data_IF_811284454867
#
_entry.id   IF_811284454867
#
_cell.length_a   1.000
_cell.length_b   1.000
_cell.length_c   1.000
_cell.angle_alpha   90.00
_cell.angle_beta   90.00
_cell.angle_gamma   90.00
#
_symmetry.space_group_name_H-M   'P 1'
#
loop_
_entity.id
_entity.type
_entity.pdbx_description
1 polymer ?
#
# COMPACT_ATOMS: atom_id res chain seq x y z
N UNK A 1 -18.16 32.63 34.70
CA UNK A 1 -19.39 33.56 34.77
C UNK A 1 -18.44 34.44 34.01
N UNK A 2 -19.27 35.14 32.81
CA UNK A 2 -18.77 35.32 31.48
C UNK A 2 -18.57 37.29 31.76
N UNK A 3 -17.49 37.29 31.14
CA UNK A 3 -17.39 39.02 31.03
C UNK A 3 -17.16 39.72 29.50
N UNK A 4 -17.71 40.83 29.96
CA UNK A 4 -17.97 41.45 28.69
C UNK A 4 -16.77 41.87 27.94
N UNK A 5 -16.54 41.88 26.57
CA UNK A 5 -15.84 42.65 26.16
C UNK A 5 -16.02 43.29 24.37
N UNK A 6 -15.55 44.18 24.21
CA UNK A 6 -15.93 45.15 22.79
C UNK A 6 -14.52 44.46 21.75
N UNK A 7 -15.39 43.71 20.89
CA UNK A 7 -14.29 43.40 19.76
C UNK A 7 -15.01 43.49 18.42
N UNK A 8 -14.02 44.05 17.50
CA UNK A 8 -13.91 44.35 16.08
C UNK A 8 -13.97 43.05 15.27
N UNK A 9 -15.05 42.80 14.08
CA UNK A 9 -15.21 41.51 13.54
C UNK A 9 -14.95 41.45 11.89
N UNK A 10 -14.83 40.52 10.95
CA UNK A 10 -15.27 41.38 9.80
C UNK A 10 -17.06 41.13 9.56
N UNK A 11 -17.20 40.79 8.54
CA UNK A 11 -18.91 40.79 8.40
C UNK A 11 -18.64 38.96 7.86
N UNK A 12 -18.13 38.30 7.33
CA UNK A 12 -17.87 36.99 7.31
C UNK A 12 -17.74 36.37 8.34
N UNK A 13 -17.24 36.84 9.77
CA UNK A 13 -17.03 36.13 10.80
C UNK A 13 -18.76 36.34 11.32
N UNK A 14 -19.46 37.56 11.80
CA UNK A 14 -20.28 37.69 11.76
C UNK A 14 -21.68 37.00 11.21
N UNK A 15 -21.12 36.75 10.00
CA UNK A 15 -22.34 35.92 9.73
C UNK A 15 -22.49 34.27 9.83
N UNK A 16 -21.04 34.16 9.73
CA UNK A 16 -20.71 32.66 10.44
C UNK A 16 -21.37 32.41 11.82
N UNK A 17 -21.06 32.99 12.94
CA UNK A 17 -21.91 33.17 13.73
C UNK A 17 -23.30 33.15 13.77
N UNK A 18 -23.79 34.08 12.64
CA UNK A 18 -25.43 34.10 12.86
C UNK A 18 -25.71 32.78 12.45
N UNK A 19 -25.35 32.49 11.38
CA UNK A 19 -25.97 30.71 10.53
C UNK A 19 -25.59 29.72 11.85
N UNK A 20 -24.61 29.70 12.51
CA UNK A 20 -24.84 28.79 13.71
C UNK A 20 -25.58 29.33 15.07
N UNK A 21 -25.83 30.48 14.94
CA UNK A 21 -27.18 30.89 16.13
C UNK A 21 -27.97 30.15 15.61
N UNK A 22 -28.68 30.19 14.32
CA UNK A 22 -29.73 29.86 13.97
C UNK A 22 -30.01 28.35 13.86
N UNK A 23 -28.83 27.26 13.28
CA UNK A 23 -28.91 26.47 12.98
C UNK A 23 -28.90 25.42 14.35
N UNK A 24 -28.19 26.50 15.26
CA UNK A 24 -28.53 25.35 16.93
C UNK A 24 -29.54 26.27 18.12
N UNK A 25 -29.99 27.16 17.19
CA UNK A 25 -31.08 28.07 17.93
C UNK A 25 -30.64 28.68 19.18
N UNK A 26 -29.49 29.40 19.19
CA UNK A 26 -28.37 29.99 20.42
C UNK A 26 -29.04 31.97 19.82
N UNK A 27 -29.69 32.28 21.60
CA UNK A 27 -30.06 33.23 21.07
C UNK A 27 -29.18 34.61 21.18
N UNK A 28 -27.97 34.53 22.24
CA UNK A 28 -27.10 35.72 22.26
C UNK A 28 -25.28 34.93 21.29
N UNK A 29 -24.86 35.91 20.87
CA UNK A 29 -24.02 35.96 19.68
C UNK A 29 -22.69 34.71 20.86
N UNK A 30 -22.58 35.76 21.75
CA UNK A 30 -21.33 35.32 22.90
C UNK A 30 -21.32 33.78 23.12
N UNK A 31 -22.82 33.26 23.43
CA UNK A 31 -23.30 31.96 23.45
C UNK A 31 -22.68 30.78 22.48
N UNK A 32 -23.38 31.19 21.05
CA UNK A 32 -22.55 30.73 20.13
C UNK A 32 -21.02 30.81 20.02
N UNK A 33 -20.54 31.72 20.16
CA UNK A 33 -19.15 32.38 20.08
C UNK A 33 -18.36 30.97 21.18
N UNK A 34 -18.67 31.01 22.11
CA UNK A 34 -18.12 30.19 23.52
C UNK A 34 -18.56 28.17 22.42
N UNK A 35 -19.35 28.14 22.62
CA UNK A 35 -19.84 26.88 21.63
C UNK A 35 -19.03 26.41 20.97
N UNK A 36 -18.98 27.29 19.76
CA UNK A 36 -17.96 27.10 18.58
C UNK A 36 -16.48 26.76 18.83
N UNK A 37 -16.00 27.42 19.92
CA UNK A 37 -14.64 27.43 20.31
C UNK A 37 -14.44 26.27 21.30
N UNK A 38 -15.67 26.21 21.72
CA UNK A 38 -15.66 24.65 22.96
C UNK A 38 -15.51 23.53 22.01
N UNK A 39 -16.05 23.41 20.52
CA UNK A 39 -16.26 22.33 19.66
C UNK A 39 -15.01 22.33 19.14
N UNK A 40 -14.36 23.92 19.02
CA UNK A 40 -12.86 23.76 17.91
C UNK A 40 -11.90 22.92 18.71
N UNK A 41 -11.74 23.24 20.06
CA UNK A 41 -10.57 23.19 20.76
C UNK A 41 -11.23 21.25 21.19
N UNK A 42 -11.89 20.42 21.05
CA UNK A 42 -12.42 19.39 21.31
C UNK A 42 -12.53 18.69 19.71
N UNK A 43 -12.45 19.31 18.65
CA UNK A 43 -12.17 18.53 17.43
C UNK A 43 -10.69 18.59 17.15
N UNK A 44 -9.96 19.51 17.74
CA UNK A 44 -8.28 19.63 17.81
C UNK A 44 -8.11 18.51 18.15
N UNK A 45 -8.30 18.63 19.66
CA UNK A 45 -7.84 17.33 20.58
C UNK A 45 -8.00 16.08 20.23
N UNK A 46 -9.37 15.43 19.31
CA UNK A 46 -9.47 14.42 18.70
C UNK A 46 -8.80 14.06 17.29
N UNK A 47 -8.76 15.40 16.68
CA UNK A 47 -7.37 15.23 15.32
C UNK A 47 -6.12 14.80 15.42
N UNK A 48 -5.44 15.77 16.95
CA UNK A 48 -4.36 15.32 17.49
C UNK A 48 -3.92 13.87 17.24
N UNK A 49 -4.93 13.09 18.17
CA UNK A 49 -5.53 11.95 19.16
C UNK A 49 -5.16 10.54 17.50
N UNK A 50 -6.34 11.19 16.67
CA UNK A 50 -6.61 10.30 15.20
C UNK A 50 -5.13 10.48 14.64
N UNK A 51 -4.13 11.60 14.28
CA UNK A 51 -3.22 11.70 13.88
C UNK A 51 -2.17 10.51 14.30
N UNK A 52 -2.08 10.53 15.98
CA UNK A 52 -1.30 9.92 16.59
C UNK A 52 -1.77 8.37 16.81
N UNK A 53 -3.12 8.03 16.92
CA UNK A 53 -3.19 6.53 16.30
C UNK A 53 -2.92 6.21 15.21
N UNK A 54 -2.99 6.96 14.03
CA UNK A 54 -2.75 6.77 12.52
C UNK A 54 -0.93 6.50 12.44
N UNK A 55 -0.12 7.18 13.12
CA UNK A 55 1.16 7.05 13.43
C UNK A 55 1.93 5.73 13.90
N UNK A 56 1.24 5.42 14.79
CA UNK A 56 0.86 4.24 15.53
C UNK A 56 1.02 2.91 14.82
N UNK A 57 -0.26 2.63 14.43
CA UNK A 57 -1.09 1.68 13.21
C UNK A 57 0.14 1.99 12.01
N UNK A 58 0.45 2.96 11.50
CA UNK A 58 1.39 2.85 10.55
C UNK A 58 2.96 2.41 10.65
N UNK A 59 3.34 2.68 11.84
CA UNK A 59 4.54 1.84 12.33
C UNK A 59 4.21 0.43 12.96
N UNK A 60 3.27 -0.01 13.68
CA UNK A 60 3.09 -1.25 13.80
C UNK A 60 2.75 -1.96 12.61
N UNK A 61 2.44 -1.56 11.29
CA UNK A 61 2.42 -1.79 10.11
C UNK A 61 3.44 -2.57 9.59
N UNK A 62 4.64 -1.05 9.50
CA UNK A 62 6.01 -1.59 9.30
C UNK A 62 6.74 -2.47 9.50
N UNK A 63 6.00 -2.60 11.24
CA UNK A 63 7.26 -3.70 12.22
C UNK A 63 6.57 -4.80 11.43
N UNK A 64 5.32 -5.30 11.29
CA UNK A 64 4.81 -6.70 11.54
C UNK A 64 5.10 -6.75 9.92
N UNK A 65 4.90 -5.92 8.85
CA UNK A 65 5.46 -6.50 7.47
C UNK A 65 6.30 -6.67 6.94
N UNK A 66 7.65 -5.73 7.65
CA UNK A 66 8.68 -5.64 7.38
C UNK A 66 9.44 -6.84 7.30
N UNK A 67 9.38 -7.59 8.34
CA UNK A 67 10.08 -9.00 8.65
C UNK A 67 9.23 -9.75 8.17
N UNK A 68 7.97 -9.52 7.65
CA UNK A 68 7.03 -11.10 6.65
C UNK A 68 7.59 -10.96 5.35
N UNK A 69 7.66 -9.82 4.90
CA UNK A 69 8.49 -8.87 3.53
C UNK A 69 9.97 -9.85 3.57
N UNK A 70 10.73 -9.62 4.71
CA UNK A 70 11.76 -10.16 4.09
C UNK A 70 12.24 -11.60 4.59
N UNK A 71 11.48 -12.56 5.48
CA UNK A 71 11.50 -14.13 4.92
C UNK A 71 10.87 -14.51 3.39
N UNK A 72 9.30 -13.59 2.89
CA UNK A 72 8.88 -14.04 1.96
C UNK A 72 9.79 -13.87 0.83
N UNK A 73 11.33 -12.87 0.56
CA UNK A 73 12.44 -12.56 -0.08
C UNK A 73 13.15 -13.67 -0.05
N UNK A 74 13.50 -13.99 0.96
CA UNK A 74 14.66 -14.99 1.30
C UNK A 74 14.12 -16.41 0.76
N UNK A 75 12.46 -16.48 1.27
CA UNK A 75 11.66 -17.52 0.58
C UNK A 75 12.00 -17.74 -1.24
N UNK A 76 11.24 -16.54 -1.86
CA UNK A 76 11.28 -16.52 -3.58
C UNK A 76 13.20 -16.40 -3.78
N UNK A 77 14.29 -16.04 -2.88
CA UNK A 77 15.42 -16.38 -3.75
C UNK A 77 16.17 -17.66 -3.52
N UNK A 78 15.17 -18.12 -2.28
CA UNK A 78 15.86 -19.40 -2.24
C UNK A 78 14.94 -20.37 -3.23
N UNK A 79 14.23 -20.26 -3.89
CA UNK A 79 12.91 -21.05 -5.21
C UNK A 79 13.97 -20.73 -6.14
N UNK A 80 14.08 -19.49 -6.34
CA UNK A 80 15.04 -18.97 -7.49
C UNK A 80 16.30 -19.47 -7.71
N UNK A 81 16.73 -19.81 -6.88
CA UNK A 81 17.97 -20.26 -7.17
C UNK A 81 17.93 -21.85 -7.27
N UNK A 82 17.17 -22.24 -6.38
CA UNK A 82 16.85 -23.93 -6.39
C UNK A 82 16.68 -24.25 -7.60
N UNK A 83 15.44 -23.12 -8.64
CA UNK A 83 15.26 -24.09 -9.98
C UNK A 83 15.79 -23.54 -10.84
N UNK A 84 17.12 -22.58 -10.87
CA UNK A 84 17.95 -22.22 -11.80
C UNK A 84 18.87 -23.75 -11.29
N UNK A 85 19.34 -23.86 -10.83
CA UNK A 85 19.93 -25.05 -10.29
C UNK A 85 19.05 -26.33 -11.35
N UNK A 86 18.22 -26.60 -10.87
CA UNK A 86 17.57 -27.34 -11.80
C UNK A 86 17.47 -27.56 -13.03
N UNK A 87 17.16 -26.04 -13.52
CA UNK A 87 17.08 -25.64 -15.22
C UNK A 87 18.95 -26.30 -15.62
N UNK A 88 19.81 -25.91 -14.72
CA UNK A 88 21.22 -26.59 -14.98
C UNK A 88 21.04 -27.63 -15.35
N UNK A 89 20.38 -28.48 -14.23
CA UNK A 89 20.58 -30.05 -14.32
C UNK A 89 19.69 -30.61 -15.40
N UNK A 90 18.60 -30.18 -15.68
CA UNK A 90 18.18 -30.63 -16.77
C UNK A 90 18.91 -30.20 -18.23
N UNK A 91 19.55 -28.76 -18.57
CA UNK A 91 20.17 -28.49 -19.37
C UNK A 91 21.47 -29.84 -19.72
N UNK A 92 22.23 -30.15 -18.81
CA UNK A 92 22.90 -31.29 -18.81
C UNK A 92 22.24 -32.04 -19.15
N UNK A 93 21.26 -32.88 -18.30
CA UNK A 93 20.55 -34.08 -18.54
C UNK A 93 20.44 -34.55 -20.23
N UNK A 94 19.82 -33.30 -20.35
CA UNK A 94 19.29 -33.18 -22.14
C UNK A 94 20.46 -33.72 -23.08
N UNK A 95 21.84 -33.11 -22.49
CA UNK A 95 23.13 -33.59 -23.47
C UNK A 95 23.64 -35.06 -23.10
N UNK A 96 23.63 -35.29 -21.69
CA UNK A 96 24.79 -36.58 -21.43
C UNK A 96 23.51 -37.53 -20.14
N UNK A 97 23.27 -38.32 -19.92
CA UNK A 97 21.84 -38.95 -19.49
C UNK A 97 23.17 -39.63 -18.20
N UNK A 98 24.30 -39.51 -18.25
CA UNK A 98 25.00 -40.06 -17.12
C UNK A 98 25.68 -39.41 -16.27
N UNK A 99 25.49 -37.83 -16.12
CA UNK A 99 25.55 -36.72 -15.33
C UNK A 99 27.00 -36.91 -14.23
N UNK A 100 28.09 -36.96 -14.62
CA UNK A 100 29.21 -36.83 -13.57
C UNK A 100 29.43 -35.42 -13.36
N UNK A 101 28.97 -34.51 -14.42
CA UNK A 101 29.11 -32.97 -14.45
C UNK A 101 28.05 -32.59 -15.36
N UNK A 102 27.26 -31.16 -15.30
CA UNK A 102 26.46 -30.82 -16.11
C UNK A 102 27.20 -29.18 -16.97
N UNK A 103 27.04 -29.17 -18.17
CA UNK A 103 27.13 -28.00 -19.03
C UNK A 103 26.11 -26.96 -18.46
N UNK A 104 26.49 -25.89 -17.76
CA UNK A 104 25.61 -25.11 -17.65
C UNK A 104 25.06 -24.30 -18.81
N UNK A 105 23.92 -23.85 -19.08
CA UNK A 105 23.80 -23.04 -20.00
C UNK A 105 23.84 -21.75 -20.28
N UNK A 106 24.92 -20.91 -19.71
CA UNK A 106 25.53 -19.80 -19.78
C UNK A 106 26.81 -20.45 -21.16
N UNK A 107 26.76 -21.83 -20.97
CA UNK A 107 28.34 -22.48 -21.89
C UNK A 107 27.11 -22.49 -23.26
N UNK A 108 26.28 -23.67 -22.63
CA UNK A 108 25.78 -24.28 -24.02
C UNK A 108 24.15 -24.66 -23.55
N UNK A 109 23.57 -24.26 -23.91
CA UNK A 109 21.74 -24.46 -23.93
C UNK A 109 21.72 -25.52 -24.93
N UNK A 110 20.74 -26.64 -24.40
CA UNK A 110 20.27 -27.96 -25.47
C UNK A 110 18.91 -27.48 -26.05
N UNK A 111 19.07 -28.02 -27.02
CA UNK A 111 18.06 -27.99 -27.84
C UNK A 111 16.62 -27.85 -27.29
N UNK A 112 16.42 -29.18 -26.41
CA UNK A 112 15.31 -29.25 -25.46
C UNK A 112 15.05 -28.14 -24.11
N UNK A 113 15.88 -27.65 -23.87
CA UNK A 113 15.99 -26.39 -23.12
C UNK A 113 15.79 -25.25 -23.74
N UNK A 114 15.69 -25.11 -24.76
CA UNK A 114 15.27 -23.85 -25.68
C UNK A 114 13.45 -24.03 -25.82
N UNK A 115 13.01 -25.61 -26.23
CA UNK A 115 12.05 -25.53 -26.69
C UNK A 115 11.03 -25.40 -25.70
N UNK A 116 11.57 -26.24 -24.38
CA UNK A 116 10.74 -25.84 -23.23
C UNK A 116 11.03 -24.51 -23.06
N UNK A 117 11.52 -23.16 -23.02
CA UNK A 117 11.68 -22.05 -22.62
C UNK A 117 10.33 -21.65 -24.05
N UNK A 118 10.28 -21.67 -25.30
CA UNK A 118 9.48 -21.23 -25.95
C UNK A 118 8.24 -21.88 -25.61
N UNK A 119 8.29 -22.91 -25.54
CA UNK A 119 6.79 -23.46 -24.75
C UNK A 119 5.47 -22.48 -23.96
N UNK A 120 6.58 -22.27 -22.88
CA UNK A 120 6.23 -21.49 -21.62
C UNK A 120 5.79 -19.92 -22.24
N UNK A 121 6.80 -19.60 -22.60
CA UNK A 121 6.37 -18.28 -23.06
C UNK A 121 5.37 -18.05 -23.22
N UNK A 122 5.21 -18.94 -24.64
CA UNK A 122 3.85 -18.75 -25.51
C UNK A 122 2.14 -19.14 -24.28
N UNK A 123 2.60 -20.23 -23.76
CA UNK A 123 1.60 -19.90 -22.69
C UNK A 123 1.57 -18.79 -21.87
N UNK A 124 3.12 -18.14 -21.29
CA UNK A 124 2.84 -16.89 -20.26
C UNK A 124 1.55 -15.95 -21.33
N UNK A 125 2.48 -15.68 -22.56
CA UNK A 125 1.75 -14.32 -23.51
C UNK A 125 0.26 -14.55 -24.02
N UNK A 126 0.14 -16.27 -23.95
CA UNK A 126 -1.50 -16.16 -24.16
C UNK A 126 -2.50 -16.23 -22.87
N UNK A 127 -1.76 -16.07 -21.99
CA UNK A 127 -2.56 -16.29 -20.49
C UNK A 127 -2.52 -14.87 -20.38
N UNK A 128 -1.96 -13.95 -20.44
CA UNK A 128 -1.76 -12.45 -20.26
C UNK A 128 -2.72 -11.66 -21.13
N UNK A 129 -2.85 -12.26 -22.65
CA UNK A 129 -3.86 -11.83 -23.43
C UNK A 129 -5.26 -11.82 -23.05
N UNK A 130 -5.52 -13.56 -22.72
CA UNK A 130 -6.82 -13.58 -21.93
C UNK A 130 -7.25 -12.45 -20.31
N UNK A 131 -6.52 -12.10 -19.83
CA UNK A 131 -6.51 -11.65 -18.79
C UNK A 131 -7.08 -10.08 -18.93
N UNK A 132 -6.41 -9.64 -20.43
CA UNK A 132 -6.36 -8.17 -20.47
C UNK A 132 -7.92 -8.23 -21.28
N UNK A 133 -7.81 -9.13 -22.29
CA UNK A 133 -9.30 -9.22 -22.72
C UNK A 133 -10.95 -9.52 -22.11
N UNK A 134 -10.53 -10.37 -20.71
CA UNK A 134 -11.04 -10.28 -20.05
C UNK A 134 -11.73 -8.97 -19.01
N UNK A 135 -10.57 -8.16 -18.86
CA UNK A 135 -10.95 -7.25 -18.32
C UNK A 135 -10.90 -5.62 -18.69
N UNK A 136 -11.56 -5.83 -20.64
CA UNK A 136 -12.11 -5.05 -21.06
C UNK A 136 -13.63 -4.80 -21.12
N UNK A 137 -14.40 -5.81 -20.12
CA UNK A 137 -16.19 -5.78 -20.25
C UNK A 137 -16.20 -5.25 -18.92
#
# INVERSE_FOLDING_TARGET
MGRRQNVTLHEETIALIKEYQEQYHIRYPGEALDRMIDEWETQKSKDNSQEYVMSLMAQRFQEVFSEEMKRLRLAANRSDKNTQVLLELMNGFAMDQNLESCVTTPIFESQAMKDAKQAVEERISHQRQKRISAGET
#
